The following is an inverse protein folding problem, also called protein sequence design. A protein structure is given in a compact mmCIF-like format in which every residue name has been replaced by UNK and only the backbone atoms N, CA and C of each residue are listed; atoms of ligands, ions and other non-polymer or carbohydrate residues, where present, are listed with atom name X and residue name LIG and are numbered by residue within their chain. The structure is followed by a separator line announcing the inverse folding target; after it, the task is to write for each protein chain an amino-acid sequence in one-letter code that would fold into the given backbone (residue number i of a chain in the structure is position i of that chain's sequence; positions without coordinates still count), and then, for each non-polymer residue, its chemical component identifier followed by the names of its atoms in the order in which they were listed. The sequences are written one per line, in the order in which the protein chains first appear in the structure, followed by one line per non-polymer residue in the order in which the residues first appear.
data_IF_788087341626
#
_entry.id   IF_788087341626
#
_cell.length_a   1.000
_cell.length_b   1.000
_cell.length_c   1.000
_cell.angle_alpha   90.00
_cell.angle_beta   90.00
_cell.angle_gamma   90.00
#
_symmetry.space_group_name_H-M   'P 1'
#
loop_
_entity.id
_entity.type
_entity.pdbx_description
1 polymer ?
#
# COMPACT_ATOMS: atom_id res chain seq x y z
N UNK A 1 28.90 -50.11 -25.32
CA UNK A 1 30.07 -49.86 -24.50
C UNK A 1 30.39 -48.14 -24.10
N UNK A 2 30.14 -47.75 -22.68
CA UNK A 2 30.29 -46.25 -22.69
C UNK A 2 31.68 -46.15 -21.84
N UNK A 3 32.44 -45.04 -22.28
CA UNK A 3 33.68 -44.52 -21.56
C UNK A 3 33.84 -43.08 -20.84
N UNK A 4 34.14 -42.62 -19.78
CA UNK A 4 34.43 -41.84 -19.34
C UNK A 4 34.79 -41.11 -20.08
N UNK A 5 34.14 -39.51 -20.20
CA UNK A 5 34.95 -38.82 -21.04
C UNK A 5 36.19 -37.64 -20.74
N UNK A 6 36.16 -37.90 -18.99
CA UNK A 6 37.51 -37.46 -18.22
C UNK A 6 38.57 -37.92 -18.34
N UNK A 7 38.37 -39.31 -17.88
CA UNK A 7 39.88 -40.49 -18.15
C UNK A 7 39.69 -41.96 -18.97
N UNK A 8 38.70 -41.73 -20.00
CA UNK A 8 38.65 -42.84 -20.56
C UNK A 8 38.34 -44.32 -20.16
N UNK A 9 38.19 -44.47 -19.25
CA UNK A 9 37.64 -45.56 -18.42
C UNK A 9 36.36 -46.17 -19.10
N UNK A 10 36.17 -47.69 -19.03
CA UNK A 10 34.83 -48.31 -19.51
C UNK A 10 34.15 -47.80 -18.41
N UNK A 11 32.72 -47.76 -18.65
CA UNK A 11 31.56 -47.72 -18.20
C UNK A 11 30.75 -48.42 -17.96
N UNK A 12 29.74 -48.60 -16.56
CA UNK A 12 28.70 -50.11 -16.60
C UNK A 12 27.73 -49.30 -16.60
N UNK A 13 26.67 -50.06 -17.64
CA UNK A 13 25.36 -49.24 -17.98
C UNK A 13 24.67 -48.46 -17.44
N UNK A 14 24.52 -48.53 -15.96
CA UNK A 14 24.28 -47.80 -14.70
C UNK A 14 24.72 -46.63 -14.34
N UNK A 15 26.34 -46.20 -14.40
CA UNK A 15 27.00 -45.63 -14.18
C UNK A 15 26.51 -44.31 -14.05
N UNK A 16 26.28 -43.75 -13.15
CA UNK A 16 26.21 -42.40 -12.41
C UNK A 16 27.06 -41.03 -11.96
N UNK A 17 28.31 -42.21 -11.99
CA UNK A 17 29.91 -41.62 -11.56
C UNK A 17 30.88 -42.65 -12.08
N UNK A 18 31.41 -41.97 -12.93
CA UNK A 18 32.91 -42.71 -13.44
C UNK A 18 33.71 -43.48 -11.58
N UNK A 19 33.86 -44.41 -11.42
CA UNK A 19 34.21 -45.23 -10.22
C UNK A 19 35.75 -44.96 -10.31
N UNK A 20 36.46 -44.65 -11.70
CA UNK A 20 38.15 -44.08 -11.40
C UNK A 20 38.16 -42.53 -11.18
N UNK A 21 37.07 -41.49 -11.87
CA UNK A 21 37.81 -40.30 -11.39
C UNK A 21 36.80 -39.62 -10.50
N UNK A 22 35.36 -40.00 -10.27
CA UNK A 22 34.72 -39.47 -9.56
C UNK A 22 33.64 -38.62 -10.63
N UNK A 23 33.88 -38.62 -12.04
CA UNK A 23 33.10 -37.13 -13.06
C UNK A 23 31.97 -38.06 -12.70
N UNK A 24 30.64 -37.07 -12.97
CA UNK A 24 29.62 -37.38 -13.36
C UNK A 24 29.50 -37.59 -14.40
N UNK A 25 28.37 -39.10 -15.04
CA UNK A 25 27.82 -39.71 -16.42
C UNK A 25 26.38 -39.31 -16.78
N UNK A 26 26.45 -38.08 -17.40
CA UNK A 26 24.67 -37.88 -17.87
C UNK A 26 24.43 -38.93 -18.76
N UNK A 27 23.13 -39.90 -18.22
CA UNK A 27 22.50 -40.86 -19.00
C UNK A 27 22.14 -40.12 -20.73
N UNK A 28 22.93 -41.09 -21.77
CA UNK A 28 22.15 -40.88 -22.51
C UNK A 28 20.57 -41.86 -22.95
N UNK A 29 19.78 -41.11 -23.32
CA UNK A 29 19.08 -41.53 -23.69
C UNK A 29 17.37 -41.71 -22.65
N UNK A 30 16.30 -41.10 -22.36
CA UNK A 30 15.16 -41.44 -22.16
C UNK A 30 14.33 -39.87 -23.25
N UNK A 31 13.60 -40.67 -24.20
CA UNK A 31 12.45 -39.77 -24.58
C UNK A 31 11.56 -39.66 -23.37
N UNK A 32 11.51 -39.26 -22.60
CA UNK A 32 10.55 -39.21 -21.65
C UNK A 32 10.35 -37.48 -21.62
N UNK A 33 8.71 -37.09 -21.80
CA UNK A 33 8.10 -35.68 -21.15
C UNK A 33 8.53 -35.71 -19.87
N UNK A 34 9.41 -35.09 -19.21
CA UNK A 34 9.79 -34.40 -18.02
C UNK A 34 8.95 -33.48 -18.17
N UNK A 35 7.42 -33.68 -17.92
CA UNK A 35 6.89 -32.49 -16.88
C UNK A 35 7.83 -31.95 -15.93
N UNK A 36 8.84 -30.93 -16.20
CA UNK A 36 9.28 -30.34 -14.92
C UNK A 36 7.95 -30.01 -13.98
N UNK A 37 7.52 -30.08 -13.56
CA UNK A 37 7.18 -29.07 -12.41
C UNK A 37 8.09 -28.53 -11.80
N UNK A 38 8.09 -27.58 -12.11
CA UNK A 38 9.10 -26.14 -11.37
C UNK A 38 8.10 -26.01 -10.12
N UNK A 39 9.13 -26.50 -9.18
CA UNK A 39 8.91 -26.23 -7.99
C UNK A 39 9.08 -24.82 -7.74
N UNK A 40 7.65 -24.21 -8.49
CA UNK A 40 7.98 -22.03 -7.38
C UNK A 40 7.82 -22.48 -6.16
N UNK A 41 9.10 -21.74 -5.96
CA UNK A 41 9.28 -21.28 -4.40
C UNK A 41 8.78 -20.30 -4.37
N UNK A 42 7.31 -20.02 -4.14
CA UNK A 42 6.63 -19.32 -3.52
C UNK A 42 7.09 -18.67 -2.16
N UNK A 43 8.46 -18.16 -2.53
CA UNK A 43 8.40 -17.09 -1.23
C UNK A 43 7.39 -16.15 -0.59
N UNK A 44 6.79 -16.77 -0.27
CA UNK A 44 5.62 -15.67 0.25
C UNK A 44 6.39 -15.01 1.56
N UNK A 45 7.08 -14.39 1.38
CA UNK A 45 7.55 -13.12 2.47
C UNK A 45 9.20 -12.50 1.96
N UNK A 46 9.70 -11.47 2.29
CA UNK A 46 11.00 -11.34 2.11
C UNK A 46 11.52 -11.36 2.98
N UNK A 47 12.64 -12.51 2.57
CA UNK A 47 13.53 -13.22 3.44
C UNK A 47 14.18 -11.70 3.87
N UNK A 48 14.61 -11.23 4.91
CA UNK A 48 15.70 -10.13 5.67
C UNK A 48 16.43 -10.83 6.67
N UNK A 49 17.74 -10.62 6.40
CA UNK A 49 19.21 -10.88 7.11
C UNK A 49 19.87 -10.20 8.11
N UNK A 50 19.79 -10.60 8.93
CA UNK A 50 20.38 -9.77 10.03
C UNK A 50 22.14 -9.27 9.58
N UNK A 51 22.10 -7.77 9.44
CA UNK A 51 23.41 -7.12 9.06
C UNK A 51 24.68 -7.60 9.59
N UNK A 52 24.50 -8.32 10.69
CA UNK A 52 25.69 -8.75 11.38
C UNK A 52 26.24 -9.89 11.40
N UNK A 53 24.99 -10.62 11.09
CA UNK A 53 25.89 -12.35 11.30
C UNK A 53 25.09 -13.11 10.04
N UNK A 54 24.15 -12.35 9.50
CA UNK A 54 23.83 -12.58 8.20
C UNK A 54 22.56 -13.90 8.08
N UNK A 55 21.97 -14.06 9.45
CA UNK A 55 20.87 -15.56 9.89
C UNK A 55 20.00 -14.61 9.55
N UNK A 56 18.70 -15.57 8.86
CA UNK A 56 17.44 -15.41 8.71
C UNK A 56 16.99 -14.79 9.83
N UNK A 57 16.32 -13.71 9.76
CA UNK A 57 14.94 -12.76 10.71
C UNK A 57 13.76 -12.58 9.93
N UNK A 58 12.80 -12.45 10.90
CA UNK A 58 11.34 -12.13 10.51
C UNK A 58 11.51 -10.46 10.63
N UNK A 59 10.57 -9.72 9.80
CA UNK A 59 9.95 -8.85 9.34
C UNK A 59 10.22 -7.58 11.21
N UNK A 60 9.63 -8.20 11.71
CA UNK A 60 9.04 -7.77 13.37
C UNK A 60 10.41 -8.03 14.25
N UNK A 61 11.66 -8.79 13.65
CA UNK A 61 12.43 -8.99 15.03
C UNK A 61 13.29 -7.68 15.17
N UNK A 62 13.04 -7.37 16.60
CA UNK A 62 13.99 -6.07 16.97
C UNK A 62 15.04 -6.60 17.27
N UNK A 63 15.60 -7.66 17.48
CA UNK A 63 16.70 -7.89 18.17
C UNK A 63 17.27 -9.58 17.52
N UNK A 64 18.30 -9.66 17.49
CA UNK A 64 18.60 -10.99 16.50
C UNK A 64 18.74 -12.20 17.65
N UNK A 65 18.16 -13.04 17.24
CA UNK A 65 18.30 -14.43 18.09
C UNK A 65 19.42 -15.25 18.15
N UNK A 66 20.48 -14.87 16.95
CA UNK A 66 21.88 -15.83 17.09
C UNK A 66 22.51 -14.80 17.74
N UNK A 67 22.90 -13.62 17.12
CA UNK A 67 24.04 -12.48 17.81
C UNK A 67 23.47 -11.58 18.44
N UNK A 68 22.55 -10.94 18.90
CA UNK A 68 22.16 -10.07 19.63
C UNK A 68 22.06 -8.77 19.15
N UNK A 69 22.43 -8.50 18.13
CA UNK A 69 22.41 -7.47 17.47
C UNK A 69 20.83 -6.82 17.57
N UNK A 70 20.68 -5.25 18.06
CA UNK A 70 19.46 -4.77 17.95
C UNK A 70 19.43 -3.74 16.62
N UNK A 71 18.29 -4.52 15.54
CA UNK A 71 17.90 -4.04 14.48
C UNK A 71 16.74 -2.95 14.62
N UNK A 72 17.98 -1.79 14.51
CA UNK A 72 17.32 -0.51 14.07
C UNK A 72 16.40 -0.41 12.89
N UNK A 73 15.11 -0.54 13.23
CA UNK A 73 14.22 -0.79 12.08
C UNK A 73 14.55 0.97 11.53
N UNK A 74 15.33 0.86 10.36
CA UNK A 74 15.90 1.61 9.43
C UNK A 74 14.43 2.13 9.02
N UNK A 75 13.60 3.11 9.24
CA UNK A 75 12.50 3.37 8.80
C UNK A 75 12.77 3.94 7.40
N UNK A 76 12.43 2.59 6.06
CA UNK A 76 12.21 2.23 4.81
C UNK A 76 11.49 3.63 5.13
N UNK A 77 11.33 5.03 4.38
CA UNK A 77 10.61 5.76 4.26
C UNK A 77 9.23 5.57 3.66
N UNK A 78 8.23 5.49 4.99
CA UNK A 78 6.89 4.60 4.55
C UNK A 78 6.01 4.73 3.22
N UNK A 79 5.52 4.71 2.40
CA UNK A 79 4.81 4.89 1.70
C UNK A 79 3.90 6.38 2.14
N UNK A 80 3.52 6.41 3.29
CA UNK A 80 3.22 7.43 4.05
C UNK A 80 4.07 8.63 4.09
N UNK A 81 5.38 8.32 4.58
CA UNK A 81 6.24 9.58 4.61
C UNK A 81 6.59 9.95 3.06
N UNK A 82 6.79 9.43 1.97
CA UNK A 82 6.67 9.82 0.77
C UNK A 82 4.98 10.48 0.27
N UNK A 83 4.47 10.16 0.48
CA UNK A 83 2.79 10.55 0.48
C UNK A 83 2.84 12.11 1.31
N UNK A 84 3.67 12.34 2.71
CA UNK A 84 3.65 13.45 3.56
C UNK A 84 4.61 14.54 2.42
N UNK A 85 5.52 14.15 2.22
CA UNK A 85 6.48 15.11 1.73
C UNK A 85 6.27 15.88 0.60
N UNK A 86 5.59 14.71 -0.32
CA UNK A 86 4.82 15.38 -1.54
C UNK A 86 3.75 15.85 -1.50
N UNK A 87 2.46 16.22 -0.54
CA UNK A 87 1.06 16.61 -0.19
C UNK A 87 2.09 18.23 0.41
N UNK A 88 3.26 18.30 1.37
CA UNK A 88 3.41 19.16 1.82
C UNK A 88 3.93 20.81 0.96
N UNK A 89 4.69 19.61 -0.24
CA UNK A 89 5.21 20.34 -1.28
C UNK A 89 4.75 21.45 -1.91
N UNK A 90 3.63 21.18 -2.40
CA UNK A 90 2.52 21.75 -2.43
C UNK A 90 1.96 23.05 -1.52
N UNK A 91 1.98 24.57 -2.44
CA UNK A 91 1.38 25.83 -2.06
C UNK A 91 0.14 25.93 -1.88
N UNK A 92 -0.19 25.33 -3.15
CA UNK A 92 -2.17 25.60 -3.67
C UNK A 92 -3.08 24.24 -3.37
N UNK A 93 -4.02 24.86 -2.63
CA UNK A 93 -4.68 23.84 -1.90
C UNK A 93 -5.62 22.79 -2.72
N UNK A 94 -5.79 23.22 -4.56
CA UNK A 94 -6.20 23.15 -5.45
C UNK A 94 -5.15 21.81 -5.95
N UNK A 95 -4.11 22.24 -5.74
CA UNK A 95 -2.81 21.01 -5.89
C UNK A 95 -2.67 19.83 -5.22
N UNK A 96 -2.91 20.21 -4.12
CA UNK A 96 -3.22 19.26 -2.48
C UNK A 96 -4.41 18.54 -3.08
N UNK A 97 -5.36 18.84 -3.43
CA UNK A 97 -6.49 18.25 -3.42
C UNK A 97 -6.36 17.10 -5.00
N UNK A 98 -6.03 17.69 -5.31
CA UNK A 98 -5.90 16.59 -6.85
C UNK A 98 -4.77 15.73 -6.60
N UNK A 99 -3.58 15.83 -5.66
CA UNK A 99 -2.81 15.35 -5.43
C UNK A 99 -3.00 13.98 -4.30
N UNK A 100 -4.30 14.68 -3.70
CA UNK A 100 -4.78 13.14 -2.60
C UNK A 100 -5.93 12.22 -3.17
N UNK A 101 -6.52 12.91 -4.84
CA UNK A 101 -7.26 12.06 -4.68
C UNK A 101 -6.38 11.04 -6.31
N UNK A 102 -5.57 11.79 -6.64
CA UNK A 102 -4.97 10.81 -7.99
C UNK A 102 -3.66 9.97 -7.30
N UNK A 103 -3.50 10.17 -5.61
CA UNK A 103 -2.23 9.35 -5.02
C UNK A 103 -2.80 7.64 -4.98
N UNK A 104 -2.29 6.99 -5.53
CA UNK A 104 -2.27 5.61 -5.48
C UNK A 104 -2.33 5.22 -4.50
N UNK A 105 -3.19 3.92 -3.88
CA UNK A 105 -3.69 3.24 -2.82
C UNK A 105 -2.30 2.16 -3.03
N UNK A 106 -1.72 2.21 -1.64
CA UNK A 106 -0.75 1.10 -1.58
C UNK A 106 -1.38 -0.64 -1.33
N UNK A 107 -0.49 -1.47 -1.55
CA UNK A 107 -0.74 -3.00 -2.01
C UNK A 107 -0.50 -3.86 -1.13
N UNK A 108 -0.60 -3.31 -0.20
CA UNK A 108 0.19 -4.07 1.69
C UNK A 108 -1.25 -3.30 2.67
N UNK A 109 -0.87 -4.20 3.97
CA UNK A 109 -2.04 -4.27 4.74
C UNK A 109 -1.76 -3.07 5.75
N UNK A 110 -0.10 -2.84 5.62
CA UNK A 110 0.22 -1.83 6.88
C UNK A 110 0.36 -0.55 6.10
N UNK A 111 0.71 -0.03 5.00
CA UNK A 111 1.04 1.02 4.12
C UNK A 111 -0.59 1.19 3.82
N UNK A 112 -1.49 0.68 3.94
CA UNK A 112 -2.80 1.13 3.94
C UNK A 112 -3.88 1.66 5.24
N UNK A 113 -3.20 1.01 6.65
CA UNK A 113 -3.40 1.08 7.51
C UNK A 113 -3.06 2.84 7.99
N UNK A 114 -1.59 3.21 7.42
CA UNK A 114 -1.03 4.06 8.42
C UNK A 114 -1.65 5.35 7.10
N UNK A 115 -1.92 5.31 5.78
CA UNK A 115 -2.41 5.95 5.09
C UNK A 115 -3.77 6.49 5.15
N UNK A 116 -4.60 5.57 5.55
CA UNK A 116 -6.10 5.35 6.16
C UNK A 116 -6.15 6.59 7.25
N UNK A 117 -5.25 5.72 8.33
CA UNK A 117 -5.11 7.12 9.56
C UNK A 117 -4.80 8.44 9.47
N UNK A 118 -3.61 8.28 8.66
CA UNK A 118 -3.72 9.65 8.26
C UNK A 118 -4.61 10.23 7.68
N UNK A 119 -5.16 9.50 6.38
CA UNK A 119 -6.43 10.68 5.99
C UNK A 119 -7.86 11.28 6.82
N UNK A 120 -7.75 9.64 8.04
CA UNK A 120 -9.00 9.99 9.16
C UNK A 120 -8.73 10.94 9.93
N UNK A 121 -7.57 11.37 10.17
CA UNK A 121 -6.94 12.27 10.96
C UNK A 121 -7.23 13.90 10.03
N UNK A 122 -6.95 13.97 9.14
CA UNK A 122 -6.51 15.22 8.16
C UNK A 122 -8.18 15.61 8.08
N UNK A 123 -9.16 14.36 7.92
CA UNK A 123 -10.18 14.53 7.44
C UNK A 123 -10.95 15.34 9.23
N UNK A 124 -10.35 14.80 10.05
CA UNK A 124 -11.44 14.59 11.74
C UNK A 124 -10.45 16.26 12.53
N UNK A 125 -9.31 16.94 11.74
CA UNK A 125 -9.01 17.96 12.37
C UNK A 125 -9.64 19.17 12.43
N UNK A 126 -9.30 20.59 13.16
CA UNK A 126 -10.37 21.78 12.90
C UNK A 126 -9.40 22.50 11.76
N UNK A 127 -10.35 23.00 11.32
CA UNK A 127 -10.60 23.90 9.98
C UNK A 127 -10.73 25.20 10.80
N UNK A 128 -9.91 26.19 9.70
CA UNK A 128 -10.15 27.54 9.97
C UNK A 128 -11.76 28.19 10.32
N UNK A 129 -12.38 27.60 9.68
CA UNK A 129 -13.84 28.22 9.29
C UNK A 129 -14.73 26.79 8.05
N UNK A 130 -15.41 27.09 8.04
CA UNK A 130 -16.63 25.92 7.95
C UNK A 130 -16.40 25.58 5.77
N UNK A 131 -16.45 26.59 5.68
CA UNK A 131 -16.11 26.45 3.87
C UNK A 131 -14.83 25.19 3.90
N UNK A 132 -13.82 25.89 4.32
CA UNK A 132 -12.41 24.70 4.57
C UNK A 132 -12.44 23.71 5.19
N UNK A 133 -13.59 23.83 6.31
CA UNK A 133 -13.66 22.31 6.43
C UNK A 133 -14.14 21.84 5.45
N UNK A 134 -15.81 22.24 4.87
CA UNK A 134 -16.37 21.37 3.82
C UNK A 134 -15.52 21.11 2.55
N UNK A 135 -14.64 22.01 2.35
CA UNK A 135 -13.74 21.22 1.13
C UNK A 135 -12.78 20.25 1.46
N UNK A 136 -11.97 20.62 2.91
CA UNK A 136 -11.04 19.21 2.93
C UNK A 136 -11.68 18.01 3.74
N UNK A 137 -12.39 17.85 4.36
CA UNK A 137 -13.29 16.83 4.70
C UNK A 137 -13.98 15.48 3.51
N UNK A 138 -14.52 16.79 2.60
CA UNK A 138 -15.07 16.00 1.03
C UNK A 138 -13.61 15.49 0.32
N UNK A 139 -12.49 15.97 0.40
CA UNK A 139 -11.25 15.53 -0.24
C UNK A 139 -11.04 13.93 0.87
N UNK A 140 -10.89 14.04 1.72
CA UNK A 140 -10.25 13.13 2.65
C UNK A 140 -11.58 11.84 2.67
N UNK A 141 -12.36 12.56 2.60
CA UNK A 141 -13.54 11.40 2.66
C UNK A 141 -13.44 10.32 1.38
N UNK A 142 -13.49 11.56 0.30
CA UNK A 142 -13.76 10.36 -0.74
C UNK A 142 -12.37 9.64 -1.23
N UNK A 143 -11.12 10.28 -0.48
CA UNK A 143 -9.52 9.20 -0.26
C UNK A 143 -9.86 8.06 0.38
N UNK A 144 -10.26 8.20 1.91
CA UNK A 144 -10.86 6.92 2.24
C UNK A 144 -11.64 6.03 2.34
N UNK A 145 -12.80 6.26 1.19
CA UNK A 145 -13.72 5.36 0.61
C UNK A 145 -12.47 5.06 -0.48
N UNK A 146 -12.13 5.25 -1.46
CA UNK A 146 -11.12 5.04 -2.04
C UNK A 146 -9.94 3.81 -1.71
N UNK A 147 -9.29 3.85 -0.46
CA UNK A 147 -8.44 3.11 0.37
C UNK A 147 -9.34 1.95 0.76
N UNK A 148 -10.30 2.27 1.64
CA UNK A 148 -11.48 1.14 1.74
C UNK A 148 -11.52 0.24 0.91
N UNK A 149 -12.63 0.93 -0.07
CA UNK A 149 -12.83 0.18 -1.58
C UNK A 149 -11.86 -0.81 -1.78
N UNK A 150 -10.41 -0.28 -2.15
CA UNK A 150 -9.20 -1.21 -2.74
C UNK A 150 -8.85 -1.67 -1.74
N UNK A 151 -8.78 -1.84 -0.78
CA UNK A 151 -8.53 -2.81 0.38
C UNK A 151 -9.19 -4.19 0.45
N UNK A 152 -10.71 -3.69 0.59
CA UNK A 152 -11.43 -4.71 1.01
C UNK A 152 -11.94 -5.61 -0.75
N UNK A 153 -11.32 -5.13 -1.67
CA UNK A 153 -11.48 -5.83 -2.93
C UNK A 153 -10.28 -6.73 -2.65
N UNK A 154 -9.08 -6.14 -2.24
CA UNK A 154 -7.56 -7.21 -2.03
C UNK A 154 -7.81 -7.78 -1.16
N UNK A 155 -8.37 -7.52 -0.10
CA UNK A 155 -7.46 -8.57 1.11
C UNK A 155 -9.13 -8.78 1.79
N UNK A 156 -10.31 -8.61 1.32
CA UNK A 156 -11.48 -9.12 1.64
C UNK A 156 -11.83 -10.46 2.59
N UNK A 157 -10.89 -11.32 1.65
CA UNK A 157 -10.93 -12.68 2.84
C UNK A 157 -10.06 -12.58 4.23
N UNK A 158 -9.62 -11.56 4.43
CA UNK A 158 -8.72 -11.77 5.60
C UNK A 158 -9.88 -11.00 7.05
N UNK A 159 -10.46 -11.38 7.44
CA UNK A 159 -11.85 -11.46 8.62
C UNK A 159 -11.67 -10.52 9.26
N UNK A 160 -10.61 -10.20 10.18
CA UNK A 160 -9.67 -9.27 10.92
C UNK A 160 -9.52 -8.06 10.04
N UNK A 161 -8.71 -7.86 9.03
CA UNK A 161 -8.29 -6.88 8.18
C UNK A 161 -9.77 -5.97 7.63
N UNK A 162 -10.72 -6.89 7.21
CA UNK A 162 -11.79 -6.55 6.59
C UNK A 162 -13.16 -6.03 7.65
N UNK A 163 -13.11 -6.31 8.79
CA UNK A 163 -13.73 -5.89 9.73
C UNK A 163 -13.53 -4.76 10.30
N UNK A 164 -11.62 -4.66 10.48
CA UNK A 164 -11.40 -3.30 10.50
C UNK A 164 -12.04 -2.39 9.92
N UNK A 165 -11.68 -2.94 8.04
CA UNK A 165 -12.21 -1.58 7.04
C UNK A 165 -13.70 -0.99 6.77
N UNK A 166 -14.36 -2.12 7.93
CA UNK A 166 -16.20 -1.62 7.76
C UNK A 166 -15.98 -0.95 8.43
N UNK A 167 -15.54 -1.03 9.97
CA UNK A 167 -15.50 0.26 10.91
C UNK A 167 -15.32 1.92 10.29
N UNK A 168 -14.28 1.64 9.47
CA UNK A 168 -13.74 3.12 8.54
C UNK A 168 -14.81 3.66 7.76
N UNK A 169 -15.56 2.23 6.66
CA UNK A 169 -16.43 2.78 6.10
C UNK A 169 -17.75 3.44 6.83
N UNK A 170 -18.18 2.81 7.67
CA UNK A 170 -19.05 3.75 8.15
C UNK A 170 -18.68 4.56 9.02
N UNK A 171 -17.35 5.30 9.54
CA UNK A 171 -17.14 6.61 9.83
C UNK A 171 -16.86 7.54 8.88
N UNK A 172 -16.62 6.94 7.37
CA UNK A 172 -16.96 7.54 6.20
C UNK A 172 -18.19 8.19 5.48
N UNK A 173 -19.09 7.34 6.09
CA UNK A 173 -20.57 7.32 5.61
C UNK A 173 -21.29 8.71 6.39
N UNK A 174 -20.86 8.43 7.78
CA UNK A 174 -21.17 9.52 8.61
C UNK A 174 -20.59 11.15 8.52
N UNK A 175 -19.76 11.40 8.27
CA UNK A 175 -18.90 12.17 8.19
C UNK A 175 -19.04 12.47 6.79
N UNK A 176 -19.29 11.82 5.60
CA UNK A 176 -20.09 12.32 4.19
C UNK A 176 -21.48 13.03 4.57
N UNK A 177 -22.33 12.54 5.47
CA UNK A 177 -23.56 13.37 5.32
C UNK A 177 -23.24 13.88 6.22
N UNK A 178 -22.79 13.90 7.40
CA UNK A 178 -22.23 15.82 8.07
C UNK A 178 -21.69 16.58 7.27
N UNK A 179 -21.03 16.36 6.54
CA UNK A 179 -20.35 17.16 5.08
C UNK A 179 -21.11 17.91 4.00
N UNK A 180 -22.30 16.50 3.72
CA UNK A 180 -23.27 17.69 2.96
C UNK A 180 -24.33 18.59 3.50
N UNK A 181 -24.60 17.76 4.85
CA UNK A 181 -25.42 18.93 5.35
C UNK A 181 -24.85 20.29 5.58
N UNK A 182 -23.53 20.72 5.87
CA UNK A 182 -22.68 21.61 6.15
C UNK A 182 -22.56 22.73 4.72
N UNK A 183 -21.90 21.45 3.89
CA UNK A 183 -22.26 22.30 2.26
C UNK A 183 -23.57 22.67 1.58
N UNK A 184 -24.93 22.58 2.44
CA UNK A 184 -25.99 23.06 2.26
C UNK A 184 -26.36 24.45 2.85
N UNK A 185 -25.80 24.29 4.17
CA UNK A 185 -25.88 25.62 4.95
C UNK A 185 -24.88 26.49 4.46
N UNK A 186 -24.10 26.22 3.79
CA UNK A 186 -23.21 27.19 3.34
C UNK A 186 -23.60 27.84 1.89
N UNK A 187 -24.46 26.86 1.12
CA UNK A 187 -24.82 27.63 -0.59
C UNK A 187 -25.99 28.57 -0.02
N UNK A 188 -27.08 28.04 1.42
CA UNK A 188 -27.93 28.65 1.63
C UNK A 188 -27.70 29.73 2.21
N UNK A 189 -26.65 30.58 2.78
CA UNK A 189 -25.78 31.51 3.77
C UNK A 189 -25.34 32.42 2.32
N UNK A 190 -25.10 32.00 1.12
CA UNK A 190 -24.23 32.77 0.46
C UNK A 190 -25.58 32.82 -0.75
N UNK A 191 -26.50 32.20 -0.92
CA UNK A 191 -27.55 32.64 -1.12
C UNK A 191 -28.32 33.36 -0.83
N UNK A 192 -28.54 33.80 0.43
CA UNK A 192 -29.16 35.40 1.18
C UNK A 192 -28.35 36.21 0.64
N UNK A 193 -26.97 36.25 1.19
CA UNK A 193 -26.22 37.33 0.71
C UNK A 193 -26.27 37.86 -0.68
N UNK A 194 -26.18 36.82 -1.59
CA UNK A 194 -26.70 37.47 -3.23
C UNK A 194 -28.14 37.80 -3.49
N UNK A 195 -29.35 37.54 -2.68
CA UNK A 195 -30.32 38.11 -2.44
C UNK A 195 -30.20 39.58 -1.64
N UNK A 196 -29.86 39.64 -0.72
CA UNK A 196 -29.62 40.75 -0.27
C UNK A 196 -28.64 41.70 -0.92
N UNK A 197 -27.60 41.78 -1.21
CA UNK A 197 -26.87 42.32 -2.39
C UNK A 197 -27.64 43.00 -3.76
N UNK A 198 -28.59 41.66 -4.56
CA UNK A 198 -28.97 42.36 -5.16
C UNK A 198 -30.49 43.10 -4.84
N UNK A 199 -30.88 43.14 -3.58
CA UNK A 199 -31.95 43.93 -3.11
C UNK A 199 -31.29 45.46 -3.05
N UNK A 200 -30.05 45.28 -2.16
CA UNK A 200 -29.40 46.50 -1.89
C UNK A 200 -28.85 47.43 -3.61
N UNK A 201 -29.16 47.19 -4.12
CA UNK A 201 -28.60 47.34 -5.80
C UNK A 201 -29.46 48.03 -6.78
N UNK A 202 -30.81 47.33 -6.23
CA UNK A 202 -32.20 47.88 -6.68
C UNK A 202 -32.81 48.74 -6.10
N UNK A 203 -32.38 49.10 -4.54
CA UNK A 203 -33.10 50.24 -3.72
C UNK A 203 -31.86 51.53 -4.40
N UNK A 204 -30.20 51.16 -4.77
CA UNK A 204 -29.34 52.50 -5.41
C UNK A 204 -30.44 52.97 -6.67
N UNK A 205 -30.84 52.51 -7.54
CA UNK A 205 -31.10 52.65 -8.56
C UNK A 205 -32.38 53.65 -8.98
N UNK A 206 -32.93 53.90 -7.44
CA UNK A 206 -34.38 54.49 -8.08
C UNK A 206 -34.18 55.69 -6.77
N UNK A 207 -33.06 55.76 -6.50
CA UNK A 207 -32.31 57.59 -6.05
C UNK A 207 -31.39 58.10 -6.56
#
# INVERSE_FOLDING_TARGET
MQYCSKCGKELTADAHFCASCGTPVEPQNSTGTDTYTERKQVFAGSITKCPNCGEQITTDTTKCPACGFVIEKRSVATSLDAFIKKFTSFTEDKAKREFIESYAVPNNKEDIRDLLNYAANQRDKDYIDDASRAYWVDAWNNKCRQIVNQALDTFGMDEGFSAWLKNYKAGVEISSAENEKLKQKLRAIEAGKKRAASAKKFLKGFG
#
